data_IF_452647756832
#
_entry.id   IF_452647756832
#
_cell.length_a   1.000
_cell.length_b   1.000
_cell.length_c   1.000
_cell.angle_alpha   90.00
_cell.angle_beta   90.00
_cell.angle_gamma   90.00
#
_symmetry.space_group_name_H-M   'P 1'
#
loop_
_entity.id
_entity.type
_entity.pdbx_description
1 polymer ?
#
# COMPACT_ATOMS: atom_id res chain seq x y z
N UNK A 1 8.41 -1.54 -3.29
CA UNK A 1 8.76 -0.31 -3.56
C UNK A 1 7.68 0.41 -4.70
N UNK A 2 6.87 -0.14 -5.85
CA UNK A 2 6.00 0.65 -6.68
C UNK A 2 5.27 1.13 -5.78
N UNK A 3 4.09 0.38 -5.04
CA UNK A 3 2.93 0.68 -4.21
C UNK A 3 3.64 2.14 -3.28
N UNK A 4 4.45 1.82 -2.95
CA UNK A 4 5.37 2.78 -1.52
C UNK A 4 5.56 4.52 -2.52
N UNK A 5 5.63 4.51 -3.95
CA UNK A 5 6.07 5.71 -4.98
C UNK A 5 4.91 5.70 -5.39
N UNK A 6 3.56 5.27 -5.42
CA UNK A 6 2.59 5.69 -5.84
C UNK A 6 1.81 6.33 -4.60
N UNK A 7 1.94 5.63 -2.95
CA UNK A 7 1.21 5.97 -1.82
C UNK A 7 1.80 7.13 -1.91
N UNK A 8 3.42 7.70 -1.94
CA UNK A 8 4.04 9.36 -1.80
C UNK A 8 3.37 10.22 -2.38
N UNK A 9 3.37 10.15 -4.04
CA UNK A 9 3.14 10.53 -4.99
C UNK A 9 1.48 10.80 -4.48
N UNK A 10 0.29 10.18 -4.11
CA UNK A 10 -0.77 10.67 -3.42
C UNK A 10 -0.91 11.31 -2.21
N UNK A 11 -0.17 11.23 -1.51
CA UNK A 11 -0.11 11.62 -0.12
C UNK A 11 -0.03 13.72 -0.37
N UNK A 12 0.73 13.63 -1.30
CA UNK A 12 1.34 15.12 -2.38
C UNK A 12 0.44 15.46 -3.14
N UNK A 13 -0.71 14.90 -3.60
CA UNK A 13 -1.69 15.39 -4.37
C UNK A 13 -2.19 16.88 -4.34
N UNK A 14 -2.43 17.49 -2.94
CA UNK A 14 -3.04 18.67 -2.49
C UNK A 14 -1.59 19.51 -2.12
N UNK A 15 -2.61 20.78 -2.16
CA UNK A 15 -1.39 21.88 -1.39
C UNK A 15 -1.28 21.47 -0.27
N UNK A 16 0.06 22.00 -0.09
CA UNK A 16 0.36 22.05 1.75
C UNK A 16 1.00 22.84 2.24
N UNK A 17 1.42 23.31 3.38
CA UNK A 17 2.44 24.14 4.03
C UNK A 17 3.41 24.22 4.64
N UNK A 18 4.92 23.80 4.73
CA UNK A 18 6.06 24.01 5.28
C UNK A 18 6.09 24.13 6.57
N UNK A 19 7.20 23.55 7.42
CA UNK A 19 7.03 24.73 8.70
C UNK A 19 7.08 25.97 8.68
N UNK A 20 7.62 26.96 8.08
CA UNK A 20 7.57 28.10 7.74
C UNK A 20 6.32 28.62 7.46
N UNK A 21 5.71 28.40 7.12
CA UNK A 21 4.31 28.69 6.44
C UNK A 21 3.99 28.91 5.24
N UNK A 22 5.18 28.54 4.07
CA UNK A 22 5.18 28.45 2.72
C UNK A 22 3.87 27.80 2.20
N UNK A 23 3.18 28.11 1.14
CA UNK A 23 2.88 27.07 0.50
C UNK A 23 3.39 26.39 -0.17
N UNK A 24 3.24 25.19 -0.11
CA UNK A 24 4.10 24.09 -1.28
C UNK A 24 2.42 23.56 -2.24
N UNK A 25 2.71 23.39 -3.28
CA UNK A 25 1.66 23.12 -4.79
C UNK A 25 1.81 21.98 -4.81
N UNK A 26 0.84 21.41 -4.35
CA UNK A 26 0.61 19.91 -4.84
C UNK A 26 0.48 19.59 -6.10
N UNK A 27 0.78 18.11 -6.30
CA UNK A 27 1.56 17.29 -7.44
C UNK A 27 -0.16 17.15 -8.43
N UNK A 28 -1.45 17.10 -7.97
CA UNK A 28 -2.88 17.02 -8.35
C UNK A 28 -2.61 15.68 -8.50
N UNK A 29 -2.23 14.76 -8.49
CA UNK A 29 -2.13 13.39 -8.40
C UNK A 29 -2.68 12.56 -7.51
N UNK A 30 -4.44 12.45 -7.67
CA UNK A 30 -4.51 11.67 -6.50
C UNK A 30 -4.58 9.88 -6.56
N UNK A 31 -4.54 9.21 -5.84
CA UNK A 31 -5.00 7.74 -6.05
C UNK A 31 -5.58 7.16 -6.67
N UNK A 32 -6.91 8.09 -7.29
CA UNK A 32 -7.82 7.24 -8.56
C UNK A 32 -7.08 7.91 -9.58
N UNK A 33 -6.74 8.98 -9.42
CA UNK A 33 -5.67 9.50 -10.78
C UNK A 33 -4.66 8.26 -11.29
N UNK A 34 -3.88 8.17 -10.34
CA UNK A 34 -2.86 7.35 -10.58
C UNK A 34 -3.41 5.78 -10.39
N UNK A 35 -4.27 5.30 -10.28
CA UNK A 35 -5.20 3.83 -10.49
C UNK A 35 -5.50 3.62 -11.61
N UNK A 36 -6.14 4.73 -12.31
CA UNK A 36 -6.28 5.06 -13.49
C UNK A 36 -5.47 4.49 -14.77
N UNK A 37 -4.27 5.31 -14.16
CA UNK A 37 -3.10 5.25 -15.38
C UNK A 37 -2.52 4.10 -14.83
N UNK A 38 -1.79 3.33 -13.53
CA UNK A 38 -1.26 2.24 -13.33
C UNK A 38 -2.31 1.10 -13.44
N UNK A 39 -3.36 1.29 -13.22
CA UNK A 39 -4.19 -0.02 -13.11
C UNK A 39 -3.98 -0.76 -13.79
N UNK A 40 -4.61 -0.67 -15.26
CA UNK A 40 -4.36 -1.96 -16.68
C UNK A 40 -2.69 -2.25 -16.30
N UNK A 41 -1.47 -1.39 -16.24
CA UNK A 41 -0.24 -2.07 -16.01
C UNK A 41 0.17 -3.12 -14.91
N UNK A 42 -0.95 -3.04 -14.25
CA UNK A 42 -0.49 -3.30 -12.78
C UNK A 42 -1.30 -4.90 -12.92
N UNK A 43 -2.19 -4.97 -12.97
CA UNK A 43 -3.54 -6.30 -13.35
C UNK A 43 -3.44 -6.70 -14.67
N UNK A 44 -3.12 -6.25 -15.67
CA UNK A 44 -3.39 -6.66 -16.87
C UNK A 44 -3.53 -8.69 -16.83
N UNK A 45 -5.04 -8.57 -17.34
CA UNK A 45 -5.14 -10.23 -17.80
C UNK A 45 -4.64 -10.33 -18.93
N UNK A 46 -3.58 -11.70 -18.79
CA UNK A 46 -2.78 -12.53 -19.56
C UNK A 46 -3.44 -11.91 -20.74
N UNK A 47 -2.90 -12.03 -21.85
CA UNK A 47 -3.86 -11.97 -23.41
C UNK A 47 -3.69 -13.34 -23.74
N UNK A 48 -5.25 -13.72 -23.64
CA UNK A 48 -5.72 -15.19 -24.09
C UNK A 48 -5.27 -14.63 -25.78
N UNK A 49 -4.06 -15.11 -26.28
CA UNK A 49 -4.08 -14.44 -28.34
C UNK A 49 -5.26 -15.69 -29.03
N UNK A 50 -6.55 -14.73 -28.92
CA UNK A 50 -7.25 -15.37 -30.30
C UNK A 50 -8.80 -14.61 -29.90
N UNK A 51 -9.26 -13.79 -30.52
CA UNK A 51 -10.60 -13.27 -30.59
C UNK A 51 -10.87 -12.19 -29.75
N UNK A 52 -10.43 -11.20 -29.95
CA UNK A 52 -11.40 -10.12 -29.54
C UNK A 52 -11.41 -9.03 -30.56
N UNK A 53 -12.05 -9.37 -31.53
CA UNK A 53 -12.76 -8.61 -32.21
C UNK A 53 -14.47 -8.42 -31.64
N UNK A 54 -14.77 -7.16 -31.68
CA UNK A 54 -15.98 -6.83 -31.75
C UNK A 54 -16.83 -7.73 -29.88
N UNK A 55 -17.21 -6.88 -29.06
CA UNK A 55 -17.72 -6.05 -28.91
C UNK A 55 -17.44 -5.10 -27.32
N UNK A 56 -18.10 -3.82 -27.73
CA UNK A 56 -18.18 -2.56 -26.78
C UNK A 56 -18.83 -3.01 -26.01
N UNK A 57 -18.70 -4.04 -24.82
CA UNK A 57 -19.55 -4.36 -23.54
C UNK A 57 -19.05 -3.59 -22.29
N UNK A 58 -19.91 -3.27 -21.69
CA UNK A 58 -20.28 -3.38 -20.05
C UNK A 58 -19.31 -3.60 -19.60
N UNK A 59 -18.87 -4.94 -19.73
CA UNK A 59 -17.97 -6.13 -18.91
C UNK A 59 -17.11 -5.62 -18.93
N UNK A 60 -16.56 -4.99 -20.34
CA UNK A 60 -14.82 -4.19 -20.05
C UNK A 60 -14.72 -3.19 -19.26
N UNK A 61 -15.91 -2.26 -19.25
CA UNK A 61 -15.99 -0.94 -18.83
C UNK A 61 -15.86 -1.05 -16.97
N UNK A 62 -16.39 -2.18 -16.70
CA UNK A 62 -17.00 -2.53 -15.26
C UNK A 62 -15.36 -3.52 -14.55
N UNK A 63 -15.12 -4.27 -15.77
CA UNK A 63 -13.47 -5.00 -15.48
C UNK A 63 -12.42 -3.71 -15.44
N UNK A 64 -12.42 -2.61 -15.69
CA UNK A 64 -11.71 -1.30 -15.96
C UNK A 64 -11.95 -0.79 -14.34
N UNK A 65 -12.93 -0.40 -14.11
CA UNK A 65 -13.53 0.45 -12.94
C UNK A 65 -12.91 -0.71 -11.67
N UNK A 66 -13.45 -2.30 -11.81
CA UNK A 66 -12.99 -2.94 -10.92
C UNK A 66 -11.33 -2.72 -10.09
N UNK A 67 -10.66 -3.51 -11.70
CA UNK A 67 -8.70 -3.11 -11.37
C UNK A 67 -8.50 -1.44 -10.65
N UNK A 68 -9.19 -0.56 -11.33
CA UNK A 68 -9.29 1.24 -10.86
C UNK A 68 -9.55 0.86 -8.89
N UNK A 69 -10.32 0.22 -9.08
CA UNK A 69 -10.91 0.23 -7.48
C UNK A 69 -9.87 -0.71 -6.35
N UNK A 70 -9.40 -1.48 -7.56
CA UNK A 70 -8.38 -2.46 -6.57
C UNK A 70 -6.63 -1.48 -6.03
N UNK A 71 -6.47 -1.05 -7.37
CA UNK A 71 -5.06 -0.46 -7.07
C UNK A 71 -5.25 0.85 -6.52
N UNK A 72 -6.35 1.14 -6.57
CA UNK A 72 -6.83 2.79 -5.66
C UNK A 72 -6.53 2.38 -4.23
N UNK A 73 -7.18 0.74 -3.77
CA UNK A 73 -7.26 0.58 -2.41
C UNK A 73 -6.08 0.62 -2.03
N UNK A 74 -5.12 -0.44 -2.92
CA UNK A 74 -3.51 -0.84 -2.58
C UNK A 74 -2.82 0.71 -2.19
N UNK A 75 -3.14 1.77 -3.07
CA UNK A 75 -2.40 2.72 -2.98
C UNK A 75 -2.94 3.24 -1.45
N UNK A 76 -4.43 3.45 -1.41
CA UNK A 76 -5.08 3.85 -0.36
C UNK A 76 -4.51 3.36 1.31
N UNK A 77 -4.40 2.13 1.01
CA UNK A 77 -3.81 1.32 2.41
C UNK A 77 -2.87 0.85 2.56
N UNK A 78 -1.65 1.17 1.70
CA UNK A 78 -0.01 1.19 1.61
C UNK A 78 0.40 0.65 3.03
N UNK A 79 0.44 1.53 3.79
CA UNK A 79 0.71 2.03 5.14
C UNK A 79 0.41 0.31 5.86
N UNK A 80 -0.83 -0.51 5.63
CA UNK A 80 -0.94 -1.80 6.57
C UNK A 80 -1.44 -2.79 5.42
N UNK A 81 -1.43 -2.41 4.37
CA UNK A 81 -1.19 -3.73 2.93
C UNK A 81 -0.84 -4.74 3.49
N UNK A 82 0.79 -4.49 3.82
CA UNK A 82 1.84 -5.32 4.40
C UNK A 82 1.72 -6.25 5.04
N UNK A 83 1.16 -5.57 6.40
CA UNK A 83 1.19 -5.57 7.68
C UNK A 83 -0.09 -6.68 8.04
N UNK A 84 0.71 -7.41 9.10
CA UNK A 84 -0.48 -8.64 9.67
C UNK A 84 -1.29 -7.97 10.21
N UNK A 85 -2.48 -8.13 10.55
CA UNK A 85 -3.71 -7.48 11.45
C UNK A 85 -3.34 -7.56 13.04
N UNK A 86 -3.57 -7.01 14.08
CA UNK A 86 -2.98 -6.93 15.18
C UNK A 86 -3.72 -8.09 15.97
N UNK A 87 -5.61 -8.16 15.54
CA UNK A 87 -5.85 -9.69 16.54
C UNK A 87 -5.03 -10.77 15.61
N UNK A 88 -4.86 -10.82 14.45
CA UNK A 88 -4.13 -12.34 14.01
C UNK A 88 -2.40 -12.04 14.73
N UNK A 89 -1.98 -11.03 15.41
CA UNK A 89 -0.58 -11.10 16.07
C UNK A 89 -0.73 -11.64 16.53
N UNK A 90 -1.82 -11.05 17.65
CA UNK A 90 -1.90 -11.59 19.20
C UNK A 90 -2.23 -12.69 18.94
N UNK A 91 -3.01 -13.72 18.49
CA UNK A 91 -3.50 -15.02 18.33
C UNK A 91 -2.06 -15.68 18.25
N UNK A 92 -1.01 -15.41 16.95
CA UNK A 92 -0.13 -16.20 17.03
C UNK A 92 0.70 -15.76 18.03
N UNK A 93 1.10 -15.34 18.79
CA UNK A 93 2.07 -14.35 20.06
C UNK A 93 1.17 -15.53 21.25
N UNK A 94 0.29 -15.32 21.27
CA UNK A 94 -0.10 -16.20 22.46
C UNK A 94 0.14 -18.36 22.55
N UNK A 95 -1.09 -18.63 21.41
CA UNK A 95 0.27 -19.49 20.55
C UNK A 95 1.41 -20.19 20.92
N UNK A 96 2.66 -18.92 19.98
CA UNK A 96 4.04 -18.70 20.44
C UNK A 96 4.28 -18.96 22.01
N UNK A 97 3.51 -18.44 23.03
CA UNK A 97 3.89 -18.27 24.09
C UNK A 97 4.01 -19.58 24.80
N UNK A 98 2.61 -20.69 24.82
CA UNK A 98 2.45 -21.65 24.88
C UNK A 98 3.57 -23.00 24.50
N UNK A 99 4.13 -22.70 23.02
CA UNK A 99 4.75 -24.00 22.51
C UNK A 99 6.30 -23.81 22.54
N UNK A 100 6.42 -22.16 22.32
CA UNK A 100 8.05 -22.10 22.19
C UNK A 100 8.41 -20.71 22.42
N UNK A 101 8.44 -20.76 24.27
CA UNK A 101 8.73 -19.04 25.04
C UNK A 101 9.88 -18.65 24.40
N UNK A 102 10.93 -19.12 24.22
CA UNK A 102 11.95 -18.75 24.17
C UNK A 102 12.54 -18.32 22.56
N UNK A 103 11.47 -18.62 21.91
CA UNK A 103 11.07 -17.81 20.07
C UNK A 103 10.76 -16.21 20.99
N UNK A 104 9.55 -16.51 21.35
CA UNK A 104 8.90 -15.04 21.94
C UNK A 104 9.93 -14.27 22.56
N UNK A 105 10.63 -14.18 23.54
CA UNK A 105 11.89 -13.87 23.82
C UNK A 105 12.61 -13.44 23.07
N UNK A 106 12.83 -14.09 21.63
CA UNK A 106 14.00 -13.26 20.73
C UNK A 106 13.36 -12.20 19.88
N UNK A 107 12.17 -12.89 19.72
CA UNK A 107 11.32 -12.14 18.89
C UNK A 107 10.97 -10.56 19.27
N UNK A 108 11.00 -10.11 20.77
CA UNK A 108 10.63 -9.15 21.42
C UNK A 108 11.93 -8.12 21.37
N UNK A 109 13.12 -8.87 21.95
CA UNK A 109 14.07 -8.74 21.92
C UNK A 109 14.48 -7.89 20.27
N UNK A 110 14.34 -8.97 19.29
CA UNK A 110 15.11 -8.37 17.92
C UNK A 110 14.16 -7.18 17.54
N UNK A 111 12.60 -6.91 18.09
CA UNK A 111 12.05 -6.12 17.84
C UNK A 111 12.35 -4.44 18.46
N UNK A 112 12.14 -4.94 19.61
CA UNK A 112 13.29 -3.50 20.16
C UNK A 112 14.31 -2.82 20.20
N UNK A 113 15.24 -4.14 19.47
CA UNK A 113 16.15 -3.21 18.69
C UNK A 113 16.42 -2.40 17.55
N UNK A 114 15.09 -2.95 16.81
CA UNK A 114 14.58 -1.94 15.48
C UNK A 114 13.91 -1.05 15.84
N UNK A 115 13.19 -0.91 16.71
CA UNK A 115 12.34 0.52 17.20
C UNK A 115 14.06 1.35 17.39
N UNK A 116 14.78 1.56 18.56
CA UNK A 116 16.03 1.96 19.00
C UNK A 116 16.40 2.72 17.35
N UNK A 117 16.96 1.69 16.72
CA UNK A 117 17.36 2.18 15.77
C UNK A 117 16.40 3.35 14.70
N UNK A 118 15.80 2.96 14.89
CA UNK A 118 14.63 3.84 13.91
C UNK A 118 14.54 5.39 14.32
N UNK A 119 14.56 5.17 15.80
CA UNK A 119 14.12 6.47 16.64
C UNK A 119 15.48 7.25 16.37
N UNK A 120 16.96 7.13 16.61
CA UNK A 120 18.14 7.64 15.76
C UNK A 120 18.16 8.34 14.06
N UNK A 121 17.10 7.80 13.47
CA UNK A 121 16.94 8.30 11.98
C UNK A 121 15.82 9.40 11.51
N UNK A 122 14.85 9.91 12.61
CA UNK A 122 14.03 10.60 12.62
C UNK A 122 14.74 12.23 12.93
N UNK A 123 14.80 13.08 11.60
CA UNK A 123 15.54 14.29 11.78
C UNK A 123 14.31 15.44 12.35
N UNK A 124 14.62 16.12 13.34
CA UNK A 124 13.62 17.14 13.59
C UNK A 124 13.38 18.02 12.47
#
# INVERSE_FOLDING_TARGET
RLLCMLSTVSKHAEDSTDSEGLQIQGNKMTSRNLATIFGPNLLHKQKNSEKEFAVQSFARAEQSSAIISVVQKMIDTYDTLFMVPADLQNEVLMTLLETDPDVVDYLLRRKDSQCSDSSLLSPD
#
